data_IF_810386518590
#
_entry.id   IF_810386518590
#
_cell.length_a   1.000
_cell.length_b   1.000
_cell.length_c   1.000
_cell.angle_alpha   90.00
_cell.angle_beta   90.00
_cell.angle_gamma   90.00
#
_symmetry.space_group_name_H-M   'P 1'
#
loop_
_entity.id
_entity.type
_entity.pdbx_description
1 polymer ?
#
# COMPACT_ATOMS: atom_id res chain seq x y z
N UNK A 1 -48.45 -16.85 -12.97
CA UNK A 1 -47.58 -16.85 -12.67
C UNK A 1 -47.21 -18.41 -12.83
N UNK A 2 -46.19 -18.88 -13.67
CA UNK A 2 -45.74 -20.36 -14.39
C UNK A 2 -44.74 -20.49 -13.87
N UNK A 3 -44.61 -21.50 -12.59
CA UNK A 3 -42.79 -21.22 -12.25
C UNK A 3 -41.67 -22.90 -12.44
N UNK A 4 -41.79 -22.89 -14.11
CA UNK A 4 -41.49 -24.00 -15.08
C UNK A 4 -40.76 -23.17 -16.07
N UNK A 5 -40.25 -22.07 -15.84
CA UNK A 5 -39.78 -21.41 -16.53
C UNK A 5 -38.24 -21.04 -16.00
N UNK A 6 -38.46 -21.04 -14.74
CA UNK A 6 -37.23 -20.57 -13.59
C UNK A 6 -35.84 -21.74 -13.45
N UNK A 7 -36.76 -22.99 -14.04
CA UNK A 7 -35.84 -23.97 -13.76
C UNK A 7 -34.78 -24.36 -15.43
N UNK A 8 -35.50 -24.20 -16.25
CA UNK A 8 -34.66 -24.17 -17.16
C UNK A 8 -33.62 -22.86 -17.72
N UNK A 9 -33.89 -21.64 -17.01
CA UNK A 9 -32.71 -20.66 -17.30
C UNK A 9 -31.02 -21.14 -16.50
N UNK A 10 -31.74 -21.63 -15.13
CA UNK A 10 -30.31 -22.06 -14.03
C UNK A 10 -29.80 -23.00 -14.52
N UNK A 11 -29.86 -23.75 -15.09
CA UNK A 11 -29.40 -25.34 -15.96
C UNK A 11 -28.23 -24.77 -16.76
N UNK A 12 -28.57 -23.82 -17.75
CA UNK A 12 -27.34 -23.34 -18.58
C UNK A 12 -26.91 -22.11 -18.37
N UNK A 13 -26.78 -21.51 -17.10
CA UNK A 13 -26.09 -19.92 -16.66
C UNK A 13 -24.93 -21.45 -15.87
N UNK A 14 -24.98 -21.65 -15.24
CA UNK A 14 -23.39 -22.66 -14.77
C UNK A 14 -22.75 -23.81 -15.01
N UNK A 15 -23.00 -23.91 -16.50
CA UNK A 15 -22.47 -25.28 -17.19
C UNK A 15 -21.24 -24.81 -18.48
N UNK A 16 -21.05 -23.31 -18.89
CA UNK A 16 -20.41 -22.81 -19.77
C UNK A 16 -19.19 -21.88 -19.12
N UNK A 17 -19.30 -21.51 -17.91
CA UNK A 17 -18.17 -20.87 -17.15
C UNK A 17 -17.21 -22.43 -16.46
N UNK A 18 -17.63 -23.22 -16.26
CA UNK A 18 -16.89 -24.09 -16.30
C UNK A 18 -16.04 -25.35 -16.67
N UNK A 19 -16.70 -25.06 -18.08
CA UNK A 19 -16.14 -25.48 -19.18
C UNK A 19 -14.88 -24.86 -19.73
N UNK A 20 -14.77 -23.40 -19.83
CA UNK A 20 -13.82 -22.58 -19.70
C UNK A 20 -12.96 -22.75 -19.14
N UNK A 21 -12.70 -22.99 -17.47
CA UNK A 21 -12.02 -23.14 -15.96
C UNK A 21 -11.29 -24.29 -16.59
N UNK A 22 -11.99 -25.18 -17.06
CA UNK A 22 -11.75 -26.63 -17.19
C UNK A 22 -10.49 -26.58 -18.25
N UNK A 23 -10.86 -25.96 -19.72
CA UNK A 23 -9.81 -26.25 -20.54
C UNK A 23 -8.48 -25.26 -20.68
N UNK A 24 -8.76 -23.82 -19.89
CA UNK A 24 -8.02 -23.39 -19.39
C UNK A 24 -6.90 -23.51 -18.13
N UNK A 25 -7.36 -24.59 -17.93
CA UNK A 25 -6.49 -25.22 -16.77
C UNK A 25 -5.49 -26.32 -17.20
N UNK A 26 -6.83 -27.41 -18.63
CA UNK A 26 -5.74 -28.41 -18.96
C UNK A 26 -4.47 -27.56 -19.63
N UNK A 27 -5.02 -26.53 -20.75
CA UNK A 27 -3.90 -25.93 -21.19
C UNK A 27 -2.66 -25.07 -20.66
N UNK A 28 -3.07 -24.46 -19.75
CA UNK A 28 -1.89 -23.96 -18.55
C UNK A 28 -0.50 -25.42 -18.30
N UNK A 29 -1.46 -26.34 -17.73
CA UNK A 29 -0.50 -27.13 -17.41
C UNK A 29 0.26 -28.19 -18.94
N UNK A 30 0.20 -28.23 -19.70
CA UNK A 30 0.82 -28.53 -20.97
C UNK A 30 1.41 -27.75 -21.88
N UNK A 31 1.62 -26.64 -22.10
CA UNK A 31 1.88 -25.60 -22.72
C UNK A 31 3.08 -24.79 -21.75
N UNK A 32 2.90 -24.71 -20.13
CA UNK A 32 4.30 -24.07 -19.44
C UNK A 32 3.66 -22.52 -19.67
N UNK A 33 3.10 -21.90 -20.28
CA UNK A 33 2.73 -20.85 -20.17
C UNK A 33 1.86 -20.38 -19.20
N UNK A 34 2.24 -19.03 -18.40
CA UNK A 34 0.92 -18.55 -17.29
C UNK A 34 -0.45 -17.95 -18.33
N UNK A 35 -1.25 -17.63 -17.01
CA UNK A 35 -2.45 -17.23 -18.11
C UNK A 35 -2.48 -16.09 -18.81
N UNK A 36 -1.53 -15.40 -18.67
CA UNK A 36 -1.10 -13.93 -19.64
C UNK A 36 -1.16 -14.46 -21.12
N UNK A 37 0.20 -15.31 -21.07
CA UNK A 37 0.47 -15.34 -22.71
C UNK A 37 -0.65 -16.84 -23.60
N UNK A 38 -1.42 -17.16 -22.56
CA UNK A 38 -2.56 -18.34 -23.21
C UNK A 38 -3.51 -17.35 -23.65
N UNK A 39 -3.90 -15.94 -23.02
CA UNK A 39 -5.01 -15.06 -23.61
C UNK A 39 -4.28 -14.30 -24.33
N UNK A 40 -3.09 -14.15 -24.86
CA UNK A 40 -2.96 -13.37 -25.72
C UNK A 40 -2.79 -14.31 -27.17
N UNK A 41 -2.48 -15.42 -27.23
CA UNK A 41 -2.40 -16.30 -27.93
C UNK A 41 -3.95 -16.49 -28.19
N UNK A 42 -4.88 -16.87 -27.86
CA UNK A 42 -5.98 -16.90 -28.24
C UNK A 42 -6.53 -15.60 -28.48
N UNK A 43 -6.39 -14.45 -28.07
CA UNK A 43 -6.66 -13.16 -28.86
C UNK A 43 -5.79 -13.11 -30.34
N UNK A 44 -5.27 -13.22 -30.32
CA UNK A 44 -4.13 -13.62 -31.96
C UNK A 44 -5.09 -14.33 -32.34
N UNK A 45 -5.68 -15.57 -32.25
CA UNK A 45 -6.34 -16.85 -33.20
C UNK A 45 -7.34 -15.92 -33.64
N UNK A 46 -8.22 -15.81 -32.89
CA UNK A 46 -9.49 -15.12 -33.26
C UNK A 46 -9.04 -13.64 -34.53
N UNK A 47 -8.24 -13.08 -33.74
CA UNK A 47 -7.90 -11.83 -35.16
C UNK A 47 -7.57 -12.31 -36.07
N UNK A 48 -6.87 -13.53 -36.37
CA UNK A 48 -6.13 -13.83 -37.64
C UNK A 48 -7.68 -14.69 -38.50
N UNK A 49 -8.61 -15.43 -38.12
CA UNK A 49 -9.91 -16.33 -38.61
C UNK A 49 -10.26 -14.57 -38.93
N UNK A 50 -11.03 -13.73 -38.44
CA UNK A 50 -11.56 -12.57 -38.84
C UNK A 50 -11.00 -11.74 -40.79
N UNK A 51 -9.87 -12.29 -40.92
CA UNK A 51 -9.05 -11.53 -41.65
C UNK A 51 -8.57 -12.44 -42.97
N UNK A 52 -9.08 -13.54 -43.38
CA UNK A 52 -8.74 -14.61 -44.76
C UNK A 52 -9.81 -14.88 -45.41
N UNK A 53 -11.36 -14.02 -45.37
CA UNK A 53 -12.51 -14.20 -45.94
C UNK A 53 -12.29 -13.07 -46.97
N UNK A 54 -11.12 -12.22 -47.91
CA UNK A 54 -11.32 -11.17 -48.35
C UNK A 54 -10.35 -11.48 -49.33
N UNK A 55 -10.22 -12.14 -50.67
CA UNK A 55 -9.68 -12.36 -52.04
C UNK A 55 -9.67 -13.33 -53.12
N UNK A 56 -11.08 -13.46 -54.01
CA UNK A 56 -10.79 -13.82 -55.18
C UNK A 56 -12.10 -13.73 -55.91
N UNK A 57 -11.69 -13.30 -57.35
CA UNK A 57 -12.89 -12.65 -58.54
C UNK A 57 -13.67 -13.85 -59.01
N UNK A 58 -14.96 -13.76 -60.35
CA UNK A 58 -15.41 -12.35 -61.06
C UNK A 58 -16.80 -13.09 -61.51
N UNK A 59 -17.48 -11.93 -62.08
CA UNK A 59 -18.36 -11.62 -62.83
C UNK A 59 -19.97 -12.22 -62.99
N UNK A 60 -20.83 -11.14 -63.03
CA UNK A 60 -22.57 -11.50 -63.14
C UNK A 60 -23.08 -12.81 -63.89
N UNK A 61 -23.96 -13.49 -63.67
CA UNK A 61 -25.24 -13.45 -63.92
C UNK A 61 -26.48 -14.00 -62.87
N UNK A 62 -27.45 -12.96 -62.61
CA UNK A 62 -28.62 -13.54 -61.87
C UNK A 62 -28.98 -13.94 -60.94
N UNK A 63 -29.48 -12.78 -59.93
CA UNK A 63 -30.35 -13.15 -58.61
C UNK A 63 -31.69 -13.03 -58.54
N UNK A 64 -32.33 -13.59 -57.55
CA UNK A 64 -32.70 -12.83 -56.51
C UNK A 64 -32.59 -14.03 -55.35
N UNK A 65 -31.47 -13.17 -54.35
CA UNK A 65 -31.45 -12.61 -53.08
C UNK A 65 -32.73 -13.91 -52.34
N UNK A 66 -32.06 -14.95 -51.11
CA UNK A 66 -32.17 -15.01 -50.07
C UNK A 66 -31.19 -14.76 -49.28
N UNK A 67 -30.39 -13.65 -48.65
CA UNK A 67 -29.60 -13.43 -47.45
C UNK A 67 -30.04 -13.96 -46.32
N UNK A 68 -30.05 -14.64 -45.12
CA UNK A 68 -29.92 -14.34 -44.21
C UNK A 68 -29.71 -13.13 -43.37
N UNK A 69 -29.96 -11.88 -43.50
CA UNK A 69 -29.72 -10.87 -42.65
C UNK A 69 -29.31 -11.25 -41.42
N UNK A 70 -27.89 -11.77 -40.78
CA UNK A 70 -26.91 -11.14 -39.84
C UNK A 70 -27.09 -10.13 -39.23
N UNK A 71 -28.45 -9.13 -39.06
CA UNK A 71 -27.75 -7.43 -38.96
C UNK A 71 -27.67 -7.81 -37.10
N UNK A 72 -26.70 -8.00 -37.04
CA UNK A 72 -26.02 -7.79 -35.38
C UNK A 72 -25.87 -6.20 -35.81
N UNK A 73 -27.17 -5.73 -35.05
CA UNK A 73 -27.12 -4.45 -34.79
C UNK A 73 -25.94 -3.28 -33.99
N UNK A 74 -25.33 -2.80 -34.83
CA UNK A 74 -24.20 -1.75 -34.38
C UNK A 74 -24.04 -1.92 -32.49
N UNK A 75 -24.94 -1.59 -32.24
CA UNK A 75 -25.10 -1.41 -30.25
C UNK A 75 -24.48 -2.95 -29.95
N UNK A 76 -25.27 -3.88 -30.62
CA UNK A 76 -24.55 -5.09 -30.26
C UNK A 76 -23.15 -5.27 -30.05
N UNK A 77 -21.93 -4.48 -31.31
CA UNK A 77 -20.71 -4.87 -31.26
C UNK A 77 -20.09 -4.01 -30.31
N UNK A 78 -20.96 -2.67 -29.63
CA UNK A 78 -20.41 -1.59 -28.96
C UNK A 78 -20.79 -2.11 -27.63
N UNK A 79 -21.79 -2.77 -27.33
CA UNK A 79 -21.62 -4.07 -26.09
C UNK A 79 -20.83 -4.74 -25.78
N UNK A 80 -20.26 -5.52 -26.57
CA UNK A 80 -19.13 -6.38 -26.86
C UNK A 80 -18.18 -5.79 -26.25
N UNK A 81 -18.17 -4.63 -27.01
CA UNK A 81 -16.38 -3.69 -26.86
C UNK A 81 -16.22 -3.06 -25.54
N UNK A 82 -17.94 -2.60 -25.08
CA UNK A 82 -17.87 -2.22 -23.42
C UNK A 82 -17.64 -3.45 -22.30
N UNK A 83 -18.32 -4.67 -23.00
CA UNK A 83 -18.01 -5.37 -21.75
C UNK A 83 -16.08 -5.93 -21.85
N UNK A 84 -15.77 -5.99 -22.52
CA UNK A 84 -14.40 -6.30 -22.95
C UNK A 84 -13.59 -5.12 -22.05
N UNK A 85 -13.96 -3.80 -22.27
CA UNK A 85 -13.69 -2.45 -21.64
C UNK A 85 -13.95 -2.43 -20.08
N UNK A 86 -14.78 -3.26 -19.83
CA UNK A 86 -15.18 -3.48 -18.15
C UNK A 86 -14.52 -4.03 -17.27
N UNK A 87 -14.38 -5.37 -18.44
CA UNK A 87 -13.60 -7.07 -18.15
C UNK A 87 -11.90 -6.16 -17.27
N UNK A 88 -11.45 -5.66 -18.69
CA UNK A 88 -10.66 -5.58 -18.58
C UNK A 88 -9.77 -4.33 -17.68
N UNK A 89 -11.00 -3.32 -17.83
CA UNK A 89 -10.78 -2.19 -16.83
C UNK A 89 -10.53 -2.57 -15.06
N UNK A 90 -11.41 -3.42 -15.03
CA UNK A 90 -11.59 -4.51 -13.54
C UNK A 90 -9.96 -5.32 -13.11
N UNK A 91 -9.80 -5.87 -14.15
CA UNK A 91 -8.53 -6.65 -14.39
C UNK A 91 -7.17 -5.49 -13.75
N UNK A 92 -7.64 -4.54 -14.33
CA UNK A 92 -5.85 -3.47 -13.97
C UNK A 92 -6.88 -2.55 -12.82
N UNK A 93 -7.94 -3.01 -12.24
CA UNK A 93 -8.02 -2.34 -11.00
C UNK A 93 -7.54 -3.54 -9.64
N UNK A 94 -7.80 -4.82 -10.07
CA UNK A 94 -7.49 -5.32 -9.11
C UNK A 94 -5.62 -5.55 -8.86
N UNK A 95 -4.85 -5.45 -10.08
CA UNK A 95 -3.57 -5.48 -10.55
C UNK A 95 -3.25 -4.16 -9.98
N UNK A 96 -4.10 -2.99 -9.77
CA UNK A 96 -3.49 -1.84 -8.95
C UNK A 96 -3.53 -1.75 -7.81
N UNK A 97 -4.50 -2.40 -7.09
CA UNK A 97 -4.84 -2.78 -5.70
C UNK A 97 -3.47 -3.84 -5.31
N UNK A 98 -3.43 -4.89 -6.05
CA UNK A 98 -1.99 -6.01 -5.60
C UNK A 98 -0.63 -5.03 -5.38
N UNK A 99 -0.58 -3.43 -6.61
CA UNK A 99 0.82 -2.98 -6.58
C UNK A 99 0.73 -1.59 -5.01
N UNK A 100 -0.39 -1.68 -4.70
CA UNK A 100 -0.69 -0.68 -3.36
C UNK A 100 0.25 -1.08 -2.25
N UNK A 101 1.12 -1.84 -2.40
CA UNK A 101 2.29 -1.98 -1.78
C UNK A 101 3.27 -0.45 -1.75
N UNK A 102 2.89 0.38 -1.09
CA UNK A 102 3.42 1.57 -1.10
C UNK A 102 5.20 1.66 -1.24
N UNK A 103 6.22 2.06 -1.98
CA UNK A 103 7.42 1.86 -1.26
C UNK A 103 8.02 1.64 -0.39
N UNK A 104 7.49 3.06 0.68
CA UNK A 104 7.57 3.54 1.53
C UNK A 104 6.80 3.10 3.21
N UNK A 105 5.87 1.77 2.95
CA UNK A 105 5.03 1.40 3.92
C UNK A 105 5.92 0.65 4.37
N UNK A 106 5.91 0.53 5.79
CA UNK A 106 6.53 -0.55 6.65
C UNK A 106 5.58 -2.22 6.42
N UNK A 107 6.34 -3.31 6.44
CA UNK A 107 5.67 -4.16 6.72
C UNK A 107 4.92 -4.26 8.09
N UNK A 108 3.41 -5.20 8.25
CA UNK A 108 3.28 -4.92 9.62
C UNK A 108 3.93 -5.70 10.28
N UNK A 109 3.58 -5.75 11.71
CA UNK A 109 4.62 -6.86 12.66
C UNK A 109 4.09 -8.30 12.43
N UNK A 110 2.83 -8.44 11.68
CA UNK A 110 2.44 -9.78 11.94
C UNK A 110 3.16 -10.36 10.58
N UNK A 111 3.33 -10.14 9.65
CA UNK A 111 4.27 -10.60 8.61
C UNK A 111 5.83 -10.74 8.80
N UNK A 112 6.11 -9.76 9.37
CA UNK A 112 7.46 -9.37 9.84
C UNK A 112 7.91 -10.52 11.15
N UNK A 113 6.69 -10.83 12.23
CA UNK A 113 6.72 -12.03 13.01
C UNK A 113 6.66 -13.52 12.37
N UNK A 114 5.89 -13.27 11.58
CA UNK A 114 5.74 -14.69 10.94
C UNK A 114 6.92 -15.09 9.67
N UNK A 115 7.85 -14.24 9.04
CA UNK A 115 8.91 -14.57 8.10
C UNK A 115 9.97 -14.95 9.50
N UNK A 116 10.21 -14.65 10.44
CA UNK A 116 11.31 -14.97 11.70
C UNK A 116 10.70 -16.92 12.07
N UNK A 117 9.41 -16.92 12.18
CA UNK A 117 9.19 -18.15 12.67
C UNK A 117 8.98 -18.89 11.28
N UNK A 118 8.88 -18.71 10.36
CA UNK A 118 9.18 -19.55 8.99
C UNK A 118 11.07 -19.75 8.93
N UNK A 119 11.67 -19.00 9.54
CA UNK A 119 12.95 -18.90 9.36
C UNK A 119 13.41 -20.52 10.62
N UNK A 120 12.95 -19.92 11.72
CA UNK A 120 13.38 -20.47 12.77
C UNK A 120 13.08 -22.25 12.45
N UNK A 121 11.94 -22.53 11.82
CA UNK A 121 11.06 -23.57 11.29
C UNK A 121 12.52 -24.23 9.98
N UNK A 122 13.23 -23.09 9.68
CA UNK A 122 14.57 -24.15 8.46
C UNK A 122 14.04 -23.46 7.43
N UNK A 123 13.10 -22.92 6.38
CA UNK A 123 13.09 -22.40 5.54
C UNK A 123 13.90 -21.29 4.95
N UNK A 124 14.35 -21.43 3.94
CA UNK A 124 15.24 -20.93 2.68
C UNK A 124 14.34 -19.44 2.54
N UNK A 125 15.45 -17.98 2.42
CA UNK A 125 14.52 -17.16 2.05
C UNK A 125 13.62 -16.94 0.97
N UNK A 126 14.42 -17.27 -0.37
CA UNK A 126 13.57 -17.58 -1.34
C UNK A 126 11.93 -17.77 -1.09
N UNK A 127 11.90 -18.94 -0.22
CA UNK A 127 10.92 -19.57 -0.10
C UNK A 127 9.83 -18.87 0.10
N UNK A 128 10.53 -18.10 1.98
CA UNK A 128 9.79 -17.11 2.54
C UNK A 128 8.96 -16.06 1.99
N UNK A 129 9.93 -15.74 1.32
CA UNK A 129 9.28 -14.51 0.23
C UNK A 129 8.29 -14.86 -0.96
N UNK A 130 8.25 -16.19 -1.44
CA UNK A 130 7.17 -16.56 -2.12
C UNK A 130 6.10 -16.87 -1.43
N UNK A 131 6.04 -17.21 -0.49
CA UNK A 131 5.04 -17.57 0.06
C UNK A 131 3.93 -16.44 0.73
N UNK A 132 4.61 -15.15 1.30
CA UNK A 132 4.15 -14.00 1.95
C UNK A 132 4.07 -12.79 0.73
N UNK A 133 4.48 -13.19 -0.31
CA UNK A 133 4.92 -12.26 -1.57
C UNK A 133 5.00 -10.88 -1.15
N UNK A 134 6.94 -11.43 -0.70
CA UNK A 134 7.63 -10.44 0.07
C UNK A 134 8.79 -10.88 -0.81
N UNK A 135 9.46 -9.45 -0.93
CA UNK A 135 10.79 -9.18 -1.72
C UNK A 135 12.06 -10.16 -0.73
N UNK A 136 12.32 -11.14 -1.47
CA UNK A 136 14.08 -11.63 -0.86
C UNK A 136 15.02 -10.92 0.00
N UNK A 137 14.87 -9.43 -0.55
CA UNK A 137 15.56 -8.87 0.21
C UNK A 137 15.26 -7.92 1.45
N UNK A 138 14.37 -8.17 1.30
CA UNK A 138 13.35 -7.77 2.79
C UNK A 138 13.42 -8.51 3.48
N UNK A 139 12.98 -10.27 3.30
CA UNK A 139 13.02 -11.50 3.88
C UNK A 139 14.74 -11.25 4.49
N UNK A 140 15.71 -11.31 3.79
CA UNK A 140 17.04 -11.52 4.43
C UNK A 140 17.19 -9.89 5.24
N UNK A 141 17.05 -9.21 5.22
CA UNK A 141 17.19 -7.54 5.55
C UNK A 141 16.06 -7.45 7.12
N UNK A 142 15.32 -8.23 7.54
CA UNK A 142 14.48 -8.62 8.60
C UNK A 142 15.20 -9.95 9.76
N UNK A 143 15.77 -10.99 8.67
CA UNK A 143 16.28 -11.80 9.71
C UNK A 143 18.05 -11.28 9.98
N UNK A 144 18.63 -10.68 9.25
CA UNK A 144 19.65 -9.64 9.69
C UNK A 144 19.31 -9.33 10.92
N UNK A 145 18.18 -8.31 11.00
CA UNK A 145 18.04 -7.32 12.38
C UNK A 145 17.37 -8.15 13.23
N UNK A 146 16.95 -9.35 13.19
CA UNK A 146 16.58 -10.16 14.01
C UNK A 146 17.68 -10.62 14.99
N UNK A 147 18.77 -11.36 14.15
CA UNK A 147 19.30 -11.93 14.33
C UNK A 147 20.44 -11.09 15.55
N UNK A 148 20.45 -9.55 15.07
CA UNK A 148 21.59 -8.65 15.52
C UNK A 148 20.38 -8.40 16.90
N UNK A 149 19.61 -7.72 16.85
CA UNK A 149 18.57 -7.30 18.16
C UNK A 149 17.91 -8.41 18.98
N UNK A 150 17.05 -9.40 18.27
CA UNK A 150 16.10 -10.37 18.48
C UNK A 150 15.07 -9.64 18.95
N UNK A 151 14.40 -8.77 18.39
CA UNK A 151 13.41 -7.88 17.98
C UNK A 151 13.17 -8.13 16.38
N UNK A 152 11.62 -8.15 16.04
CA UNK A 152 10.85 -7.94 14.88
C UNK A 152 10.04 -6.16 15.14
N UNK A 153 10.11 -5.71 15.67
CA UNK A 153 9.72 -4.59 15.68
C UNK A 153 11.03 -3.50 15.37
N UNK A 154 9.81 -2.40 14.27
CA UNK A 154 11.43 -1.47 14.20
C UNK A 154 11.86 -0.32 15.18
N UNK A 155 12.95 -0.66 15.49
CA UNK A 155 13.35 0.89 16.65
C UNK A 155 13.01 1.85 16.03
N UNK A 156 12.81 3.00 16.94
CA UNK A 156 12.50 4.53 16.80
C UNK A 156 14.17 4.79 16.23
N UNK A 157 13.41 5.41 15.24
CA UNK A 157 15.19 6.75 14.62
C UNK A 157 15.31 7.21 15.85
N UNK A 158 16.54 6.93 16.24
CA UNK A 158 17.59 7.56 17.09
C UNK A 158 17.37 9.02 17.14
N UNK A 159 17.28 10.07 15.98
CA UNK A 159 17.17 11.03 15.82
C UNK A 159 18.15 12.26 15.98
N UNK A 160 17.79 13.49 15.84
CA UNK A 160 19.42 14.48 15.79
C UNK A 160 19.94 14.55 17.42
N UNK A 161 21.21 14.45 17.55
CA UNK A 161 21.22 15.15 19.00
C UNK A 161 21.10 16.47 19.38
N UNK A 162 20.66 16.44 20.51
CA UNK A 162 20.54 17.70 20.91
C UNK A 162 21.43 18.69 21.19
N UNK A 163 21.26 19.94 20.83
CA UNK A 163 22.92 20.82 20.74
C UNK A 163 23.15 21.23 22.49
N UNK A 164 22.11 20.74 23.06
CA UNK A 164 22.49 21.10 24.81
C UNK A 164 22.75 19.79 25.81
N UNK A 165 23.91 19.17 25.79
CA UNK A 165 24.25 18.26 27.11
C UNK A 165 23.30 17.66 28.20
N UNK A 166 23.10 16.50 28.47
CA UNK A 166 21.93 16.41 29.79
C UNK A 166 22.39 16.60 30.77
N UNK A 167 24.36 17.57 30.88
CA UNK A 167 24.71 17.84 31.90
C UNK A 167 24.33 19.26 31.72
N UNK A 168 24.18 19.90 30.84
CA UNK A 168 24.04 21.46 30.86
C UNK A 168 22.38 21.32 30.96
N UNK A 169 21.71 20.53 30.37
CA UNK A 169 20.25 20.59 30.35
C UNK A 169 19.51 20.47 32.44
N UNK A 170 20.85 18.97 33.07
CA UNK A 170 20.15 19.38 34.57
C UNK A 170 20.70 20.56 35.18
N UNK A 171 21.98 21.59 34.90
CA UNK A 171 22.22 22.81 35.61
C UNK A 171 21.45 23.60 35.42
N UNK A 172 20.72 23.74 34.20
CA UNK A 172 20.08 24.72 34.08
C UNK A 172 18.44 24.25 34.65
N UNK A 173 17.97 23.15 34.98
CA UNK A 173 16.96 22.43 35.39
C UNK A 173 16.93 23.16 37.14
N UNK A 174 18.09 22.61 37.74
CA UNK A 174 18.63 22.93 38.73
C UNK A 174 18.40 24.88 38.94
N UNK A 175 19.03 25.53 38.43
CA UNK A 175 19.38 26.95 38.33
C UNK A 175 17.66 27.74 38.48
N UNK A 176 16.60 26.88 36.90
CA UNK A 176 15.03 27.75 37.39
C UNK A 176 14.27 26.86 38.68
N UNK A 177 14.99 25.65 39.03
CA UNK A 177 14.16 25.57 40.39
C UNK A 177 14.82 26.52 41.89
N UNK A 178 16.29 26.61 41.88
CA UNK A 178 16.25 27.59 42.44
C UNK A 178 15.64 28.90 42.36
N UNK A 179 16.15 29.65 41.93
CA UNK A 179 15.53 30.92 40.80
C UNK A 179 14.43 31.01 39.76
N UNK A 180 13.43 30.62 40.09
CA UNK A 180 12.21 30.94 39.22
C UNK A 180 12.01 32.02 38.07
N UNK A 181 12.96 33.26 38.80
CA UNK A 181 12.85 34.61 38.03
C UNK A 181 14.16 34.60 36.93
N UNK A 182 15.05 33.74 37.04
CA UNK A 182 16.02 33.86 36.02
C UNK A 182 15.44 33.91 34.14
N UNK A 183 16.66 34.53 33.76
CA UNK A 183 16.52 35.17 32.59
C UNK A 183 16.92 34.16 31.46
N UNK A 184 16.56 34.43 30.68
CA UNK A 184 16.99 33.39 29.51
C UNK A 184 18.40 33.87 29.25
N UNK A 185 18.89 34.70 29.04
CA UNK A 185 19.86 35.37 28.80
C UNK A 185 20.58 35.04 29.75
N UNK A 186 20.38 34.80 31.29
CA UNK A 186 21.25 34.14 32.19
C UNK A 186 21.57 33.30 32.13
N UNK A 187 20.57 31.83 31.78
CA UNK A 187 20.94 30.86 31.39
C UNK A 187 21.65 30.91 29.86
N UNK A 188 21.55 31.48 29.26
CA UNK A 188 22.81 31.36 28.21
C UNK A 188 24.14 31.55 28.45
N UNK A 189 24.58 32.67 29.09
CA UNK A 189 25.50 32.97 29.43
C UNK A 189 25.91 31.73 30.48
N UNK A 190 25.48 31.24 31.53
CA UNK A 190 25.90 29.83 32.08
C UNK A 190 26.27 28.93 31.44
N UNK A 191 25.40 28.71 29.94
CA UNK A 191 25.35 27.59 29.17
C UNK A 191 26.70 28.02 28.24
N UNK A 192 27.44 29.49 27.95
CA UNK A 192 28.80 30.18 27.45
C UNK A 192 29.56 29.80 27.96
N UNK A 193 29.44 29.43 29.64
CA UNK A 193 30.61 29.38 30.33
C UNK A 193 31.17 27.88 30.86
N UNK A 194 30.26 27.18 30.40
CA UNK A 194 30.04 25.79 29.82
C UNK A 194 30.66 25.31 28.87
N UNK A 195 30.94 26.01 27.98
CA UNK A 195 31.57 26.00 26.25
C UNK A 195 30.40 25.86 25.47
N UNK A 196 29.08 25.94 25.56
CA UNK A 196 27.90 25.72 24.78
C UNK A 196 27.47 27.11 24.39
N UNK A 197 27.60 27.18 23.09
CA UNK A 197 26.33 28.67 22.79
C UNK A 197 25.44 28.49 22.13
N UNK A 198 23.80 28.73 22.84
CA UNK A 198 22.88 28.39 22.32
C UNK A 198 21.78 29.42 21.77
N UNK A 199 20.86 29.36 21.22
CA UNK A 199 20.14 29.99 21.39
C UNK A 199 18.86 30.27 22.23
N UNK A 200 17.87 31.26 22.45
CA UNK A 200 16.86 31.33 23.39
C UNK A 200 16.26 30.59 23.11
N UNK A 201 15.74 29.86 22.15
CA UNK A 201 14.67 28.92 21.08
C UNK A 201 14.90 27.73 21.59
N UNK A 202 16.39 27.27 21.71
CA UNK A 202 16.90 26.06 22.35
C UNK A 202 16.66 25.82 23.26
N UNK A 203 16.85 27.13 24.28
CA UNK A 203 16.88 26.49 26.10
C UNK A 203 15.32 26.48 26.22
N UNK A 204 14.54 27.52 25.41
CA UNK A 204 12.69 27.32 25.90
C UNK A 204 12.00 25.95 25.63
N UNK A 205 12.88 25.39 23.97
CA UNK A 205 12.75 23.64 23.74
C UNK A 205 12.99 22.89 24.79
N UNK A 206 14.44 22.92 25.24
CA UNK A 206 14.70 22.32 26.83
C UNK A 206 13.87 22.50 27.88
N UNK A 207 13.54 23.40 28.26
CA UNK A 207 12.32 23.77 29.51
C UNK A 207 11.15 22.90 29.04
N UNK A 208 10.44 23.14 28.27
CA UNK A 208 9.32 22.81 28.03
C UNK A 208 9.71 21.08 27.62
N UNK A 209 10.23 20.40 26.73
CA UNK A 209 10.85 19.11 27.29
C UNK A 209 10.54 18.52 28.70
N UNK A 210 11.10 19.81 29.78
CA UNK A 210 10.90 18.89 31.42
C UNK A 210 9.53 19.06 31.99
N UNK A 211 8.86 19.77 31.07
CA UNK A 211 7.51 20.31 31.52
C UNK A 211 7.42 21.39 32.43
N UNK A 212 8.42 22.59 31.95
CA UNK A 212 8.55 23.93 32.70
C UNK A 212 7.76 24.59 31.53
N UNK A 213 6.77 25.59 32.26
CA UNK A 213 6.43 26.63 30.80
C UNK A 213 6.63 27.49 31.57
N UNK A 214 6.52 28.85 30.93
CA UNK A 214 6.73 30.38 31.47
C UNK A 214 5.17 30.60 31.83
N UNK A 215 5.08 30.87 33.20
CA UNK A 215 3.53 31.09 33.70
C UNK A 215 3.74 33.12 34.04
N UNK A 216 3.21 33.53 33.53
CA UNK A 216 2.08 35.12 33.99
C UNK A 216 1.28 34.67 35.30
N UNK A 217 1.38 35.85 36.47
CA UNK A 217 1.15 35.90 37.39
C UNK A 217 -0.40 35.97 37.57
N UNK A 218 -1.54 35.48 37.87
CA UNK A 218 -2.82 35.96 37.25
C UNK A 218 -2.75 37.37 38.13
N UNK A 219 -3.32 37.86 37.68
CA UNK A 219 -4.26 39.37 38.10
C UNK A 219 -5.55 39.27 38.89
N UNK A 220 -5.36 38.96 40.37
CA UNK A 220 -6.31 38.96 41.06
C UNK A 220 -7.13 39.95 41.48
N UNK A 221 -8.32 40.40 41.64
CA UNK A 221 -8.71 41.82 42.22
C UNK A 221 -8.40 41.87 43.88
N UNK A 222 -7.95 42.62 44.26
CA UNK A 222 -7.51 43.04 45.33
C UNK A 222 -8.87 43.32 46.23
N UNK A 223 -8.80 42.88 47.14
CA UNK A 223 -10.22 42.88 47.87
C UNK A 223 -10.15 44.23 48.75
N UNK A 224 -11.86 44.32 48.65
CA UNK A 224 -12.42 45.70 49.14
C UNK A 224 -12.23 45.51 50.56
N UNK A 225 -12.78 46.51 51.52
CA UNK A 225 -12.78 46.50 52.77
C UNK A 225 -14.51 46.31 53.02
N UNK A 226 -14.93 46.13 52.30
CA UNK A 226 -16.45 45.32 52.54
C UNK A 226 -16.24 43.83 53.08
N UNK A 227 -15.16 43.07 52.23
CA UNK A 227 -15.33 41.75 52.47
C UNK A 227 -14.29 41.29 53.58
N UNK A 228 -13.62 41.97 54.55
CA UNK A 228 -13.44 42.03 55.95
C UNK A 228 -14.08 41.91 56.84
#
# INVERSE_FOLDING_TARGET
>A
MNPNVEAFKTRQEEALPLQLDSMCSAAIKSAGLGRSALYLRLKETVRKETTSEAETLPMEIGLPVASPQASVTLESLEEMREIWRLQDKAYHLSLAADQEKAKTRELCKDIRDTIVDLHKAGMGYMTIGKQLGEKETTVGAIIRKFKKFKMTVNHPRSGAPCKISPRGASMIMRKVRDQPRTTWQDLANDLKRAGTTVSKKTISNTLRRHGLKSCSARKVPLLKPVHV
#
